data_IF_929862552343
#
_entry.id   IF_929862552343
#
_cell.length_a   1.000
_cell.length_b   1.000
_cell.length_c   1.000
_cell.angle_alpha   90.00
_cell.angle_beta   90.00
_cell.angle_gamma   90.00
#
_symmetry.space_group_name_H-M   'P 1'
#
loop_
_entity.id
_entity.type
_entity.pdbx_description
1 polymer ?
#
# COMPACT_ATOMS: atom_id res chain seq x y z
N UNK A 1 -2.08 0.91 -26.59
CA UNK A 1 -1.05 -0.51 -26.17
C UNK A 1 -0.24 0.48 -25.35
N UNK A 2 -0.59 1.10 -23.89
CA UNK A 2 0.45 1.81 -23.43
C UNK A 2 0.86 0.70 -22.28
N UNK A 3 1.65 0.29 -22.53
CA UNK A 3 2.81 -0.40 -21.41
C UNK A 3 3.84 0.27 -20.54
N UNK A 4 2.72 0.24 -19.31
CA UNK A 4 3.36 0.49 -18.66
C UNK A 4 4.86 0.76 -17.98
N UNK A 5 6.06 1.24 -18.37
CA UNK A 5 7.08 1.20 -17.84
C UNK A 5 8.20 0.92 -16.65
N UNK A 6 7.38 1.55 -15.56
CA UNK A 6 7.72 2.00 -14.31
C UNK A 6 6.82 1.46 -13.12
N UNK A 7 5.86 0.98 -13.37
CA UNK A 7 5.42 -0.32 -11.91
C UNK A 7 6.23 -1.61 -12.54
N UNK A 8 6.28 -2.02 -11.11
CA UNK A 8 6.07 -3.28 -11.31
C UNK A 8 4.88 -3.72 -11.80
N UNK A 9 4.61 -4.44 -12.31
CA UNK A 9 3.23 -4.90 -12.28
C UNK A 9 2.61 -5.89 -11.79
N UNK A 10 2.36 -5.56 -10.65
CA UNK A 10 1.29 -6.32 -9.85
C UNK A 10 -0.37 -6.21 -10.83
N UNK A 11 0.34 -7.00 -12.11
CA UNK A 11 -0.29 -7.84 -12.88
C UNK A 11 -1.03 -9.03 -12.28
N UNK A 12 -1.86 -8.79 -11.78
CA UNK A 12 -3.09 -9.66 -10.68
C UNK A 12 -1.63 -10.38 -10.02
N UNK A 13 -2.01 -10.68 -8.88
CA UNK A 13 -1.31 -11.55 -8.35
C UNK A 13 -1.71 -13.20 -8.64
N UNK A 14 -2.84 -13.56 -9.20
CA UNK A 14 -3.04 -14.45 -10.20
C UNK A 14 -2.66 -14.56 -11.47
N UNK A 15 -2.47 -13.28 -12.46
CA UNK A 15 -1.93 -13.55 -13.84
C UNK A 15 -0.81 -14.64 -14.16
N UNK A 16 -0.04 -14.67 -13.06
CA UNK A 16 0.91 -16.14 -12.92
C UNK A 16 -0.16 -17.46 -12.59
N UNK A 17 -0.75 -17.15 -11.73
CA UNK A 17 -1.31 -17.98 -10.68
C UNK A 17 -0.91 -18.40 -9.09
N UNK A 18 -0.06 -17.61 -9.16
CA UNK A 18 0.45 -17.38 -7.99
C UNK A 18 0.54 -15.99 -6.96
N UNK A 19 0.48 -15.94 -5.40
CA UNK A 19 1.00 -15.12 -4.94
C UNK A 19 1.92 -14.11 -4.99
N UNK A 20 2.03 -12.96 -4.73
CA UNK A 20 3.40 -11.99 -4.78
C UNK A 20 4.46 -12.84 -3.28
N UNK A 21 3.78 -13.20 -2.54
CA UNK A 21 4.79 -13.94 -1.75
C UNK A 21 4.73 -15.34 -1.88
N UNK A 22 4.78 -16.08 -2.68
CA UNK A 22 5.27 -17.41 -3.33
C UNK A 22 7.00 -17.96 -2.93
N UNK A 23 7.10 -18.66 -2.47
CA UNK A 23 8.37 -19.04 -2.14
C UNK A 23 9.63 -18.78 -3.47
N UNK A 24 9.33 -18.97 -4.59
CA UNK A 24 9.82 -18.86 -5.48
C UNK A 24 10.33 -17.51 -5.93
N UNK A 25 9.34 -16.29 -5.62
CA UNK A 25 9.39 -14.86 -5.39
C UNK A 25 10.76 -14.83 -4.10
N UNK A 26 11.11 -15.41 -3.39
CA UNK A 26 12.54 -15.29 -1.88
C UNK A 26 13.20 -14.28 -2.39
N UNK A 27 14.36 -15.03 -3.45
CA UNK A 27 15.40 -14.39 -3.95
C UNK A 27 14.85 -12.73 -4.63
N UNK A 28 13.83 -12.56 -5.40
CA UNK A 28 13.34 -11.20 -5.50
C UNK A 28 13.12 -10.49 -4.34
N UNK A 29 12.61 -10.29 -3.12
CA UNK A 29 12.49 -10.12 -2.00
C UNK A 29 13.77 -9.76 -1.41
N UNK A 30 14.57 -10.49 -1.48
CA UNK A 30 16.48 -10.65 -0.83
C UNK A 30 16.98 -9.38 -1.80
N UNK A 31 16.42 -9.26 -2.92
CA UNK A 31 17.58 -8.92 -3.26
C UNK A 31 16.99 -7.32 -3.98
N UNK A 32 15.89 -7.12 -3.56
CA UNK A 32 14.81 -5.94 -3.14
C UNK A 32 15.36 -4.96 -2.24
N UNK A 33 15.78 -6.12 -1.07
CA UNK A 33 16.05 -5.64 0.31
C UNK A 33 17.75 -4.89 0.10
N UNK A 34 18.19 -5.85 -0.55
CA UNK A 34 20.08 -5.84 -0.67
C UNK A 34 20.33 -4.26 -1.21
N UNK A 35 19.00 -4.53 -2.40
CA UNK A 35 19.38 -3.09 -3.27
C UNK A 35 19.13 -1.80 -2.78
N UNK A 36 18.23 -2.30 -1.30
CA UNK A 36 17.35 -0.95 -0.85
C UNK A 36 16.58 0.14 -1.60
N UNK A 37 16.03 -1.11 -2.78
CA UNK A 37 14.81 -0.46 -3.44
C UNK A 37 13.56 -0.14 -2.88
N UNK A 38 12.74 1.10 -2.98
CA UNK A 38 11.27 1.06 -2.63
C UNK A 38 10.81 0.00 -4.06
N UNK A 39 9.73 -0.60 -3.42
CA UNK A 39 8.25 -1.46 -3.86
C UNK A 39 7.00 -0.32 -3.59
N UNK A 40 6.76 -0.05 -5.34
CA UNK A 40 5.28 0.33 -4.81
C UNK A 40 4.44 -0.57 -5.43
N UNK A 41 3.42 -0.94 -4.82
CA UNK A 41 2.74 -2.22 -5.08
C UNK A 41 1.20 -1.31 -5.26
N UNK A 42 1.14 -1.25 -7.04
CA UNK A 42 -0.42 -0.64 -7.45
C UNK A 42 -1.01 -1.59 -8.25
N UNK A 43 -2.33 -2.05 -7.81
CA UNK A 43 -2.92 -2.83 -8.37
C UNK A 43 -3.73 -2.30 -9.60
N UNK A 44 -3.53 -3.47 -10.32
CA UNK A 44 -4.00 -3.64 -12.38
C UNK A 44 -5.54 -4.49 -12.08
N UNK A 45 -6.62 -4.09 -11.34
CA UNK A 45 -7.68 -5.11 -11.90
C UNK A 45 -7.87 -5.61 -10.01
N UNK A 46 -8.79 -6.73 -10.64
CA UNK A 46 -8.95 -7.97 -9.49
C UNK A 46 -9.10 -9.07 -9.67
N UNK A 47 -8.30 -10.61 -9.12
CA UNK A 47 -8.84 -11.69 -9.24
C UNK A 47 -9.28 -12.33 -9.20
N UNK A 48 -10.71 -11.84 -9.10
CA UNK A 48 -11.77 -12.74 -9.04
C UNK A 48 -13.27 -11.80 -9.74
N UNK A 49 -13.03 -10.83 -11.22
CA UNK A 49 -14.01 -9.98 -11.30
C UNK A 49 -15.56 -10.14 -12.01
N UNK A 50 -15.96 -11.37 -11.24
CA UNK A 50 -17.08 -11.74 -12.27
C UNK A 50 -18.41 -11.41 -11.81
N UNK A 51 -18.19 -10.72 -10.75
CA UNK A 51 -19.23 -9.95 -9.66
C UNK A 51 -19.05 -8.25 -9.35
N UNK A 52 -17.69 -8.40 -10.81
CA UNK A 52 -17.32 -6.73 -10.53
C UNK A 52 -17.31 -5.85 -12.25
N UNK A 53 -18.17 -6.46 -12.72
CA UNK A 53 -18.26 -6.34 -13.97
C UNK A 53 -19.10 -4.80 -14.44
N UNK A 54 -19.95 -4.48 -13.29
CA UNK A 54 -20.84 -3.45 -13.73
C UNK A 54 -20.20 -2.30 -12.58
N UNK A 55 -20.45 -0.69 -13.01
CA UNK A 55 -20.52 0.03 -12.08
C UNK A 55 -19.15 0.72 -11.96
N UNK A 56 -18.40 0.00 -12.96
CA UNK A 56 -17.07 0.50 -12.38
C UNK A 56 -16.31 -0.51 -11.56
N UNK A 57 -17.00 -1.20 -10.90
CA UNK A 57 -16.81 -2.02 -9.36
C UNK A 57 -15.42 -2.74 -9.41
N UNK A 58 -14.93 -3.15 -10.69
CA UNK A 58 -13.17 -3.44 -10.53
C UNK A 58 -12.32 -2.47 -9.93
N UNK A 59 -12.57 -1.15 -10.20
CA UNK A 59 -11.74 -0.09 -9.77
C UNK A 59 -12.26 0.25 -8.43
N UNK A 60 -13.54 0.27 -8.14
CA UNK A 60 -14.02 0.94 -6.78
C UNK A 60 -14.09 -0.17 -5.41
N UNK A 61 -13.80 -1.22 -6.34
CA UNK A 61 -13.99 -2.30 -4.86
C UNK A 61 -13.03 -3.18 -5.10
N UNK A 62 -12.58 -3.66 -6.39
CA UNK A 62 -11.81 -4.53 -6.81
C UNK A 62 -10.55 -4.13 -6.59
N UNK A 63 -9.80 -2.93 -6.85
CA UNK A 63 -7.65 -2.56 -6.60
C UNK A 63 -7.74 -2.65 -5.17
N UNK A 64 -9.05 -1.74 -4.39
CA UNK A 64 -8.76 -1.86 -2.91
C UNK A 64 -8.21 -3.39 -2.36
N UNK A 65 -9.43 -4.39 -2.64
CA UNK A 65 -9.41 -5.79 -2.28
C UNK A 65 -8.10 -6.21 -2.44
N UNK A 66 -7.59 -6.25 -4.28
CA UNK A 66 -6.50 -6.40 -3.85
C UNK A 66 -5.23 -6.07 -3.41
N UNK A 67 -4.85 -5.01 -3.23
CA UNK A 67 -4.27 -4.01 -2.80
C UNK A 67 -4.28 -5.23 -1.15
N UNK A 68 -5.10 -4.97 -0.33
CA UNK A 68 -5.20 -5.81 0.63
C UNK A 68 -5.16 -7.28 0.59
N UNK A 69 -5.54 -7.91 -0.28
CA UNK A 69 -4.87 -9.38 -0.27
C UNK A 69 -3.48 -9.43 -0.46
N UNK A 70 -2.60 -8.68 -1.41
CA UNK A 70 -1.37 -8.81 -1.65
C UNK A 70 -0.59 -8.34 -0.53
N UNK A 71 -0.85 -7.43 0.25
CA UNK A 71 -0.07 -6.80 1.52
C UNK A 71 -0.47 -7.90 2.55
N UNK A 72 -1.65 -8.47 3.01
CA UNK A 72 -2.08 -9.61 3.79
C UNK A 72 -1.36 -10.73 3.85
N UNK A 73 -0.61 -10.65 2.17
CA UNK A 73 -0.25 -12.37 2.17
C UNK A 73 1.18 -12.14 2.41
N UNK A 74 2.04 -10.50 1.91
CA UNK A 74 3.44 -10.27 2.55
C UNK A 74 3.46 -10.32 3.85
N UNK A 75 2.29 -10.11 4.81
CA UNK A 75 2.42 -10.53 6.21
C UNK A 75 2.21 -11.37 6.44
N UNK A 76 1.56 -12.10 6.58
CA UNK A 76 0.79 -13.50 6.80
C UNK A 76 1.83 -14.78 6.46
N UNK A 77 2.19 -14.52 5.35
CA UNK A 77 3.25 -15.71 4.37
C UNK A 77 5.12 -15.57 4.83
N UNK A 78 5.20 -14.31 5.89
CA UNK A 78 6.06 -14.28 6.49
C UNK A 78 6.88 -13.43 5.49
N UNK A 79 7.04 -12.65 4.50
CA UNK A 79 7.98 -12.16 3.70
C UNK A 79 8.78 -10.62 4.17
N UNK A 80 7.34 -9.87 4.94
CA UNK A 80 7.86 -8.83 6.05
C UNK A 80 8.79 -9.16 7.12
N UNK A 81 8.68 -10.69 7.99
CA UNK A 81 9.77 -10.74 8.47
C UNK A 81 10.61 -11.31 8.35
N UNK A 82 11.03 -11.66 7.16
CA UNK A 82 11.85 -12.60 6.69
C UNK A 82 13.14 -10.94 5.76
N UNK A 83 12.72 -10.51 5.57
CA UNK A 83 13.25 -8.61 4.81
C UNK A 83 12.69 -7.61 5.79
N UNK A 84 13.25 -7.81 6.81
CA UNK A 84 12.24 -6.38 7.52
C UNK A 84 12.96 -5.09 6.94
N UNK A 85 13.61 -5.09 6.10
CA UNK A 85 14.18 -3.82 6.12
C UNK A 85 13.27 -3.27 4.47
N UNK A 86 12.25 -4.42 3.85
CA UNK A 86 11.58 -3.81 2.95
C UNK A 86 10.97 -2.69 3.08
N UNK A 87 11.15 -1.60 1.71
CA UNK A 87 10.14 -0.50 1.87
C UNK A 87 9.13 -0.42 0.98
N UNK A 88 8.22 -0.75 1.49
CA UNK A 88 6.88 -0.86 0.36
C UNK A 88 6.16 0.28 1.01
N UNK A 89 5.62 1.21 -0.16
CA UNK A 89 4.49 2.13 -0.72
C UNK A 89 3.38 1.01 -1.12
N UNK A 90 1.58 1.28 -0.48
CA UNK A 90 0.89 0.65 -0.93
C UNK A 90 -0.16 1.96 -1.25
N UNK A 91 -0.87 1.36 -2.65
CA UNK A 91 -1.85 2.62 -3.39
C UNK A 91 -2.88 2.64 -3.04
N UNK A 92 -3.49 3.18 -2.99
CA UNK A 92 -5.16 3.78 -2.59
C UNK A 92 -5.02 3.89 -1.49
N UNK A 93 -4.26 4.17 -0.51
CA UNK A 93 -4.62 4.82 1.10
C UNK A 93 -4.35 3.14 1.89
N UNK A 94 -3.79 2.12 1.13
CA UNK A 94 -3.35 0.70 1.59
C UNK A 94 -4.65 0.03 1.52
N UNK A 95 -5.55 0.62 0.65
CA UNK A 95 -7.02 -0.04 0.44
C UNK A 95 -7.76 -0.43 1.75
N UNK A 96 -8.21 -1.62 2.09
CA UNK A 96 -9.30 -1.82 3.21
C UNK A 96 -8.27 -2.17 4.97
N UNK A 97 -6.71 -2.23 4.98
CA UNK A 97 -6.02 -2.74 5.89
C UNK A 97 -5.68 -1.08 6.74
N UNK A 98 -5.73 -0.37 6.47
CA UNK A 98 -6.25 0.61 7.88
C UNK A 98 -6.96 0.56 8.63
N UNK A 99 -8.54 0.63 7.49
CA UNK A 99 -9.43 0.07 8.82
C UNK A 99 -9.88 -1.21 9.26
N UNK A 100 -8.97 -2.21 8.93
CA UNK A 100 -9.69 -3.52 9.26
C UNK A 100 -8.04 -3.99 9.62
N UNK A 101 -7.26 -3.15 10.63
CA UNK A 101 -6.04 -3.60 11.04
C UNK A 101 -6.14 -4.18 12.77
N UNK A 102 -7.15 -3.74 13.13
CA UNK A 102 -7.81 -4.01 14.67
C UNK A 102 -8.21 -5.45 14.01
N UNK A 103 -9.07 -5.96 13.45
CA UNK A 103 -9.55 -7.26 12.97
C UNK A 103 -8.74 -8.04 12.58
N UNK A 104 -7.10 -7.58 11.99
CA UNK A 104 -6.21 -8.86 11.87
C UNK A 104 -5.52 -8.80 13.17
N UNK A 105 -5.21 -8.26 13.73
CA UNK A 105 -4.62 -8.41 14.94
C UNK A 105 -5.43 -9.25 16.15
N UNK A 106 -7.25 -8.77 15.83
CA UNK A 106 -8.13 -9.82 16.83
C UNK A 106 -8.26 -10.75 16.73
N UNK A 107 -7.66 -11.44 15.48
CA UNK A 107 -7.57 -13.04 14.87
C UNK A 107 -6.68 -13.47 15.08
N UNK A 108 -5.05 -12.63 14.87
CA UNK A 108 -4.00 -13.08 15.43
C UNK A 108 -4.30 -13.75 16.87
N UNK A 109 -4.36 -12.82 17.48
CA UNK A 109 -4.82 -13.09 19.07
C UNK A 109 -5.19 -14.56 19.54
N UNK A 110 -6.68 -14.68 19.04
CA UNK A 110 -7.60 -15.59 19.11
C UNK A 110 -7.78 -16.93 18.34
N UNK A 111 -6.08 -17.12 17.17
CA UNK A 111 -5.97 -18.28 16.27
C UNK A 111 -5.22 -18.49 16.20
N UNK A 112 -4.76 -19.73 16.16
CA UNK A 112 -3.42 -20.11 16.19
C UNK A 112 -2.78 -20.03 15.06
N UNK A 113 -3.72 -20.73 14.05
CA UNK A 113 -2.92 -20.78 12.90
C UNK A 113 -3.25 -19.84 11.85
N UNK A 114 -3.38 -18.68 12.74
CA UNK A 114 -3.39 -16.97 12.22
C UNK A 114 -2.09 -16.46 12.71
N UNK A 115 -1.29 -16.85 13.88
CA UNK A 115 -0.12 -16.07 14.38
C UNK A 115 0.75 -17.13 14.14
N UNK A 116 0.51 -18.31 13.64
CA UNK A 116 1.95 -19.24 13.53
C UNK A 116 2.59 -19.10 12.26
N UNK A 117 3.93 -18.91 13.06
CA UNK A 117 5.19 -18.52 11.67
C UNK A 117 5.20 -16.41 11.80
N UNK A 118 4.45 -15.84 12.80
CA UNK A 118 4.45 -14.43 12.59
C UNK A 118 4.57 -14.24 14.21
N UNK A 119 5.77 -13.69 14.94
CA UNK A 119 6.57 -13.54 15.74
C UNK A 119 5.73 -11.72 16.43
N UNK A 120 4.74 -10.92 14.94
CA UNK A 120 4.62 -9.56 15.60
C UNK A 120 3.10 -9.41 15.48
N UNK A 121 2.55 -8.53 15.70
CA UNK A 121 0.94 -8.18 15.26
C UNK A 121 1.07 -7.95 13.63
N UNK A 122 -0.10 -8.11 13.17
CA UNK A 122 -0.29 -7.70 11.78
C UNK A 122 0.08 -6.19 11.76
N UNK A 123 -0.39 -5.54 12.57
CA UNK A 123 -0.45 -3.95 12.43
C UNK A 123 0.85 -3.26 12.62
N UNK A 124 1.87 -4.08 13.20
CA UNK A 124 3.41 -3.61 13.30
C UNK A 124 3.83 -3.84 11.95
N UNK A 125 3.88 -4.93 11.45
CA UNK A 125 4.20 -4.34 10.02
C UNK A 125 3.86 -3.44 8.75
N UNK A 126 1.85 -2.87 9.77
CA UNK A 126 1.61 -2.26 8.51
C UNK A 126 1.92 -0.52 8.90
N UNK A 127 2.89 -0.26 10.05
CA UNK A 127 3.54 0.83 10.55
C UNK A 127 4.70 1.31 9.79
N UNK A 128 5.37 0.47 9.32
CA UNK A 128 6.34 0.26 8.46
C UNK A 128 6.46 0.70 6.82
N UNK A 129 5.19 0.49 6.47
CA UNK A 129 4.79 0.95 5.19
C UNK A 129 4.65 2.25 5.35
N UNK A 130 4.71 2.61 3.55
CA UNK A 130 4.33 4.44 3.30
C UNK A 130 3.07 3.67 2.34
N UNK A 131 1.48 5.18 2.63
CA UNK A 131 0.18 5.07 2.18
C UNK A 131 -0.24 6.22 1.22
N UNK A 132 -0.38 5.88 -0.06
CA UNK A 132 -0.55 7.44 -1.05
C UNK A 132 -1.91 7.94 -0.24
N UNK A 133 -2.14 9.32 -1.23
CA UNK A 133 -3.07 10.10 -0.61
C UNK A 133 -4.36 9.92 -1.55
N UNK A 134 -4.21 8.84 -2.01
CA UNK A 134 -5.63 8.58 -3.21
C UNK A 134 -6.97 7.50 -2.44
N UNK A 135 -7.44 8.59 -1.44
CA UNK A 135 -8.62 8.44 -0.83
C UNK A 135 -9.57 9.24 -0.77
N UNK A 136 -9.22 10.51 -1.56
CA UNK A 136 -9.67 11.73 -2.27
C UNK A 136 -10.76 12.71 -1.24
N UNK A 137 -10.21 12.29 0.25
CA UNK A 137 -11.11 12.96 1.62
C UNK A 137 -10.06 13.82 2.34
N UNK A 138 -9.70 14.51 3.01
CA UNK A 138 -9.21 14.78 3.80
C UNK A 138 -9.62 14.03 5.29
N UNK A 139 -10.27 13.99 5.57
CA UNK A 139 -10.66 12.82 7.03
C UNK A 139 -10.01 11.21 7.04
N UNK A 140 -9.94 10.85 5.75
CA UNK A 140 -9.55 9.91 5.10
C UNK A 140 -7.99 10.18 5.51
N UNK A 141 -7.26 11.31 5.12
CA UNK A 141 -5.75 11.05 4.72
C UNK A 141 -5.18 11.60 7.19
N UNK A 142 -6.56 12.27 7.38
CA UNK A 142 -6.31 12.42 8.68
C UNK A 142 -6.25 10.91 9.55
N UNK A 143 -7.04 10.21 8.79
CA UNK A 143 -7.10 8.70 9.63
C UNK A 143 -6.14 7.74 9.22
N UNK A 144 -5.21 7.76 8.10
CA UNK A 144 -4.35 7.47 7.77
C UNK A 144 -2.74 8.13 8.42
N UNK A 145 -2.46 9.47 9.03
CA UNK A 145 -2.04 10.08 9.52
C UNK A 145 -1.92 9.60 11.22
N UNK A 146 -2.92 9.64 11.79
CA UNK A 146 -3.73 8.75 13.07
C UNK A 146 -3.18 7.79 13.38
N UNK A 147 -2.47 6.56 12.28
CA UNK A 147 -2.49 5.32 11.94
C UNK A 147 -0.97 5.13 12.22
N UNK A 148 -0.43 6.11 11.14
CA UNK A 148 1.40 5.24 10.65
C UNK A 148 1.99 7.07 10.63
N UNK A 149 1.54 7.55 11.27
CA UNK A 149 2.48 8.85 10.92
C UNK A 149 2.72 9.76 9.81
N UNK A 150 2.76 10.96 9.82
CA UNK A 150 2.75 12.23 8.83
C UNK A 150 4.06 11.61 8.18
N UNK A 151 4.83 11.17 8.34
CA UNK A 151 5.83 10.62 7.33
C UNK A 151 6.00 9.46 7.03
N UNK A 152 4.69 8.44 6.87
CA UNK A 152 4.83 7.60 6.59
C UNK A 152 3.07 7.78 5.23
N UNK A 153 3.00 9.48 4.58
CA UNK A 153 2.06 9.83 4.14
C UNK A 153 2.75 10.39 2.97
N UNK A 154 2.36 9.82 1.28
CA UNK A 154 2.80 9.97 0.40
C UNK A 154 1.77 10.80 -0.75
N UNK A 155 2.27 12.37 -1.55
CA UNK A 155 0.97 12.32 -2.01
C UNK A 155 1.29 11.29 -3.39
N UNK A 156 0.16 11.32 -3.74
CA UNK A 156 -0.66 10.24 -4.53
C UNK A 156 -1.04 11.33 -5.68
N UNK A 157 -1.48 10.64 -7.10
CA UNK A 157 -2.71 10.93 -8.40
C UNK A 157 -3.21 10.65 -9.07
N UNK A 158 -2.71 9.23 -8.97
CA UNK A 158 -3.08 8.18 -10.14
C UNK A 158 -3.62 8.80 -11.30
N UNK A 159 -2.60 9.70 -11.37
CA UNK A 159 -2.31 9.93 -13.27
C UNK A 159 -1.47 9.09 -14.08
N UNK A 160 -2.35 8.73 -15.01
CA UNK A 160 -3.30 9.36 -16.06
C UNK A 160 -4.67 9.16 -16.34
N UNK A 161 -5.01 8.28 -15.24
CA UNK A 161 -6.59 7.64 -15.29
C UNK A 161 -7.43 8.59 -14.86
N UNK A 162 -8.54 7.91 -15.36
CA UNK A 162 -9.92 8.99 -14.75
C UNK A 162 -10.51 8.75 -13.86
N UNK A 163 -9.75 8.05 -12.82
CA UNK A 163 -9.91 8.27 -11.18
C UNK A 163 -8.87 9.56 -10.78
N UNK A 164 -7.77 9.62 -11.16
CA UNK A 164 -6.93 10.64 -11.11
C UNK A 164 -7.59 12.03 -10.14
N UNK A 165 -6.63 12.24 -8.68
CA UNK A 165 -6.90 13.67 -8.20
C UNK A 165 -6.32 14.61 -9.03
N UNK A 166 -7.58 15.58 -9.46
CA UNK A 166 -6.98 16.89 -10.25
C UNK A 166 -6.62 17.97 -9.59
N UNK A 167 -6.51 17.99 -7.72
CA UNK A 167 -5.36 19.10 -6.93
C UNK A 167 -5.07 17.95 -5.72
N UNK A 168 -4.13 16.94 -5.94
CA UNK A 168 -3.40 16.45 -5.01
C UNK A 168 -3.13 17.18 -3.69
N UNK A 169 -2.24 18.46 -4.42
CA UNK A 169 -1.95 19.36 -3.61
C UNK A 169 -2.96 19.87 -2.64
N UNK A 170 -4.24 20.74 -3.13
CA UNK A 170 -5.45 21.09 -2.41
C UNK A 170 -5.83 20.20 -1.46
N UNK A 171 -5.62 18.85 -1.80
CA UNK A 171 -6.39 17.74 -1.02
C UNK A 171 -5.89 17.43 0.15
N UNK A 172 -4.73 17.71 0.04
CA UNK A 172 -3.47 17.79 1.26
C UNK A 172 -3.76 18.96 2.08
N UNK A 173 -3.86 19.81 1.96
CA UNK A 173 -4.41 21.25 2.34
C UNK A 173 -5.19 21.22 2.92
N UNK A 174 -6.50 20.83 2.64
CA UNK A 174 -7.82 20.57 3.61
C UNK A 174 -7.69 19.81 4.57
N UNK A 175 -6.25 19.17 4.81
CA UNK A 175 -6.25 18.34 6.25
C UNK A 175 -6.19 18.74 7.01
N UNK A 176 -6.75 18.51 8.73
CA UNK A 176 -6.91 19.49 9.59
C UNK A 176 -5.48 19.12 10.47
N UNK A 177 -4.67 20.02 11.03
CA UNK A 177 -4.23 20.05 11.99
C UNK A 177 -2.41 19.82 11.51
N UNK A 178 -2.65 19.95 10.09
CA UNK A 178 -1.23 19.99 9.26
C UNK A 178 -0.47 21.23 9.18
N UNK A 179 0.85 21.14 9.64
CA UNK A 179 1.05 22.78 9.65
C UNK A 179 1.78 23.08 8.24
N UNK A 180 2.45 24.09 7.38
CA UNK A 180 3.20 23.97 6.36
C UNK A 180 4.10 23.17 5.95
N UNK A 181 5.12 23.10 7.16
CA UNK A 181 6.16 21.67 7.31
C UNK A 181 5.38 20.32 6.64
N UNK A 182 4.55 20.29 7.13
CA UNK A 182 3.68 18.83 7.56
C UNK A 182 3.17 18.55 6.10
N UNK A 183 2.59 19.57 5.09
CA UNK A 183 2.21 19.31 3.82
C UNK A 183 3.15 19.38 2.82
N UNK A 184 4.43 20.36 2.81
CA UNK A 184 5.29 20.17 2.37
C UNK A 184 6.16 18.70 2.24
N UNK A 185 5.97 18.13 3.71
CA UNK A 185 7.11 16.73 3.76
C UNK A 185 6.07 15.79 2.66
N UNK A 186 4.66 15.91 3.06
CA UNK A 186 3.58 14.83 2.13
C UNK A 186 3.58 15.05 0.87
N UNK A 187 3.61 16.47 0.31
CA UNK A 187 3.63 16.73 -1.23
C UNK A 187 4.98 16.82 -1.60
N UNK A 188 5.56 15.94 -1.10
CA UNK A 188 7.46 15.83 -1.67
C UNK A 188 8.53 15.48 -0.76
N UNK A 189 8.38 16.33 0.35
CA UNK A 189 9.83 15.76 1.13
C UNK A 189 9.64 14.28 2.03
N UNK A 190 8.71 13.51 2.34
CA UNK A 190 8.76 12.04 2.83
C UNK A 190 8.91 10.69 1.57
N UNK A 191 8.53 11.63 -0.12
CA UNK A 191 9.13 10.67 -1.20
C UNK A 191 10.77 11.09 -1.35
N UNK A 192 10.83 11.89 -1.49
CA UNK A 192 12.24 12.36 -1.46
C UNK A 192 13.27 11.67 -0.63
N UNK A 193 12.77 11.84 0.36
CA UNK A 193 13.66 10.94 2.00
C UNK A 193 13.89 9.61 1.56
N UNK A 194 12.52 8.95 1.55
CA UNK A 194 12.70 8.01 0.45
C UNK A 194 13.31 6.93 -0.33
N UNK A 195 13.06 7.79 -1.68
CA UNK A 195 14.26 7.52 -2.30
C UNK A 195 15.13 8.06 -2.83
N UNK A 196 15.90 8.42 -1.21
CA UNK A 196 17.16 9.29 -1.21
C UNK A 196 17.43 10.47 -2.56
N UNK A 197 16.40 11.01 -2.91
CA UNK A 197 16.71 12.18 -3.61
C UNK A 197 17.46 13.63 -2.98
N UNK A 198 18.33 14.21 -3.36
CA UNK A 198 19.24 15.23 -3.12
C UNK A 198 18.33 16.22 -3.16
N UNK A 199 18.01 17.10 -2.16
CA UNK A 199 17.45 18.42 -2.63
C UNK A 199 18.46 19.26 -2.93
#
# INVERSE_FOLDING_TARGET
DHRDLHSFPTRRSSDLGEEISAPRLEPFWAKVEEMDIVVFIHTAGFSHPDRLKDHYFINLIGHPIEATLAISRLIFDGVLEAHPGLKIIVSHGGGYLPSYSGRMDHAYRARKDVRDGLPHLPSEYLKKMYFDTMVFEPDQIEYLISKYGKDHILLGTDYPYDMGEEDPVGLVKRVQGLTPHDCASICGGNAAKLLKINS
#
